data_IF_899260314600
#
_entry.id   IF_899260314600
#
_cell.length_a   1.000
_cell.length_b   1.000
_cell.length_c   1.000
_cell.angle_alpha   90.00
_cell.angle_beta   90.00
_cell.angle_gamma   90.00
#
_symmetry.space_group_name_H-M   'P 1'
#
loop_
_entity.id
_entity.type
_entity.pdbx_description
1 polymer ?
#
# COMPACT_ATOMS: atom_id res chain seq x y z
N UNK A 1 10.78 54.47 55.36
CA UNK A 1 10.99 53.19 55.66
C UNK A 1 10.46 52.51 54.25
N UNK A 2 11.61 52.35 53.17
CA UNK A 2 11.14 51.77 52.00
C UNK A 2 11.31 49.88 52.01
N UNK A 3 9.60 49.43 52.22
CA UNK A 3 10.48 47.83 52.02
C UNK A 3 10.61 47.32 49.94
N UNK A 4 11.52 47.12 49.92
CA UNK A 4 11.81 46.02 49.08
C UNK A 4 10.83 44.91 49.07
N UNK A 5 9.83 44.60 48.19
CA UNK A 5 9.66 43.61 47.74
C UNK A 5 10.09 43.10 46.70
N UNK A 6 10.59 41.69 46.75
CA UNK A 6 12.05 40.94 45.76
C UNK A 6 10.73 39.77 45.32
N UNK A 7 10.91 40.31 43.83
CA UNK A 7 9.62 39.25 43.08
C UNK A 7 10.83 37.81 42.62
N UNK A 8 10.45 37.07 43.23
CA UNK A 8 11.07 35.64 42.63
C UNK A 8 10.31 35.10 41.33
N UNK A 9 11.33 35.16 40.54
CA UNK A 9 11.03 34.53 38.92
C UNK A 9 10.90 33.28 39.26
N UNK A 10 9.82 32.75 39.37
CA UNK A 10 9.57 30.91 39.04
C UNK A 10 9.95 30.27 37.90
N UNK A 11 11.36 30.58 37.46
CA UNK A 11 11.49 29.74 35.94
C UNK A 11 11.12 27.85 36.26
N UNK A 12 9.80 27.30 35.76
CA UNK A 12 9.42 26.10 35.99
C UNK A 12 10.43 25.83 34.86
N UNK A 13 11.39 24.63 34.74
CA UNK A 13 11.80 24.06 33.43
C UNK A 13 10.89 23.41 32.94
N UNK A 14 10.17 23.33 31.52
CA UNK A 14 9.07 22.46 31.46
C UNK A 14 10.09 21.57 30.43
N UNK A 15 10.22 20.04 31.62
CA UNK A 15 10.48 19.04 31.51
C UNK A 15 9.86 18.60 30.04
N UNK A 16 10.01 18.67 29.24
CA UNK A 16 9.38 17.40 27.92
C UNK A 16 10.31 15.94 27.93
N UNK A 17 9.22 15.67 28.83
CA UNK A 17 9.66 14.38 29.01
C UNK A 17 9.73 13.48 27.30
N UNK A 18 10.19 12.81 26.77
CA UNK A 18 10.15 12.25 25.30
C UNK A 18 8.93 11.24 25.69
N UNK A 19 7.55 11.44 25.66
CA UNK A 19 6.66 10.44 25.22
C UNK A 19 7.01 9.14 24.44
N UNK A 20 8.05 8.55 24.98
CA UNK A 20 8.14 6.79 24.32
C UNK A 20 6.89 6.75 23.82
N UNK A 21 6.59 7.10 22.61
CA UNK A 21 5.48 6.43 21.76
C UNK A 21 5.84 4.91 21.13
N UNK A 22 5.30 3.79 22.82
CA UNK A 22 5.64 2.88 22.54
C UNK A 22 5.01 2.52 21.01
N UNK A 23 5.06 1.73 20.16
CA UNK A 23 4.68 1.23 19.00
C UNK A 23 3.44 0.11 19.91
N UNK A 24 2.27 0.89 19.24
CA UNK A 24 0.87 -0.05 19.96
C UNK A 24 0.78 -1.67 19.27
N UNK A 25 1.13 -2.37 20.23
CA UNK A 25 1.32 -3.82 19.91
C UNK A 25 -0.48 -3.96 19.25
N UNK A 26 -0.55 -3.80 18.11
CA UNK A 26 -1.94 -4.67 17.91
C UNK A 26 -2.02 -5.98 18.13
N UNK A 27 -2.52 -6.15 19.51
CA UNK A 27 -2.93 -7.73 19.67
C UNK A 27 -3.73 -8.20 18.60
N UNK A 28 -3.62 -9.14 17.78
CA UNK A 28 -5.09 -9.70 17.02
C UNK A 28 -3.85 -10.50 15.84
N UNK A 29 -3.31 -11.37 16.21
CA UNK A 29 -2.49 -12.13 14.84
C UNK A 29 -1.34 -13.14 15.25
N UNK A 30 -1.97 -14.55 15.93
CA UNK A 30 -0.99 -15.50 16.29
C UNK A 30 0.23 -15.98 14.92
N UNK A 31 0.08 -15.13 14.31
CA UNK A 31 0.94 -15.33 13.04
C UNK A 31 2.60 -15.41 13.12
N UNK A 32 3.35 -15.46 12.05
CA UNK A 32 4.72 -15.23 12.04
C UNK A 32 4.68 -13.99 11.78
N UNK A 33 5.71 -13.01 12.52
CA UNK A 33 6.39 -11.44 11.99
C UNK A 33 6.31 -11.25 10.97
N UNK A 34 5.67 -10.62 9.79
CA UNK A 34 6.16 -9.88 8.97
C UNK A 34 7.74 -9.48 8.61
N UNK A 35 8.08 -9.90 7.28
CA UNK A 35 9.16 -9.39 6.49
C UNK A 35 9.23 -8.37 6.89
N UNK A 36 10.72 -8.59 6.90
CA UNK A 36 11.64 -6.87 7.43
C UNK A 36 11.63 -6.42 6.23
N UNK A 37 10.78 -5.30 5.62
CA UNK A 37 10.53 -4.39 4.61
C UNK A 37 10.64 -3.11 5.00
N UNK A 38 11.72 -2.41 4.22
CA UNK A 38 11.52 -0.66 4.30
C UNK A 38 11.69 0.00 3.04
N UNK A 39 10.29 0.77 2.78
CA UNK A 39 10.06 1.17 1.41
C UNK A 39 10.54 2.80 1.26
N UNK A 40 11.33 3.29 0.23
CA UNK A 40 11.50 4.73 0.27
C UNK A 40 10.12 5.89 0.53
N UNK A 41 8.91 5.56 -0.02
CA UNK A 41 8.29 6.30 0.59
C UNK A 41 7.41 6.53 2.07
N UNK A 42 8.27 5.36 2.92
CA UNK A 42 7.73 5.58 4.09
C UNK A 42 8.17 6.82 5.38
N UNK A 43 7.77 7.11 6.57
CA UNK A 43 8.17 8.53 7.15
C UNK A 43 7.47 9.88 6.15
N UNK A 44 7.86 10.89 6.74
CA UNK A 44 7.04 12.22 6.23
C UNK A 44 7.95 12.75 5.05
N UNK A 45 9.05 12.03 4.84
CA UNK A 45 9.70 12.70 3.78
C UNK A 45 10.08 11.45 2.64
N UNK A 46 9.41 10.52 2.75
CA UNK A 46 9.85 9.29 2.03
C UNK A 46 9.02 9.60 0.42
N UNK A 47 9.49 9.49 -0.47
CA UNK A 47 9.06 9.74 -1.70
C UNK A 47 8.71 7.99 -2.48
N UNK A 48 8.50 7.73 -3.59
CA UNK A 48 8.11 6.46 -4.45
C UNK A 48 9.38 6.60 -5.53
N UNK A 49 10.20 5.37 -5.48
CA UNK A 49 11.11 4.87 -6.07
C UNK A 49 10.13 4.88 -7.67
N UNK A 50 10.51 5.71 -8.74
CA UNK A 50 9.74 5.54 -9.67
C UNK A 50 10.34 4.39 -10.96
N UNK A 51 11.52 4.08 -10.46
CA UNK A 51 11.97 2.85 -11.26
C UNK A 51 11.13 1.67 -10.79
N UNK A 52 11.11 1.67 -9.81
CA UNK A 52 10.64 0.33 -8.70
C UNK A 52 8.90 0.32 -8.91
N UNK A 53 8.52 1.51 -9.25
CA UNK A 53 7.12 1.54 -9.31
C UNK A 53 6.73 1.37 -10.41
N UNK A 54 7.63 1.83 -11.63
CA UNK A 54 7.59 1.29 -13.23
C UNK A 54 7.59 -0.20 -13.75
N UNK A 55 8.24 -1.03 -12.86
CA UNK A 55 8.66 -2.25 -12.66
C UNK A 55 7.41 -3.18 -12.27
N UNK A 56 7.49 -2.34 -11.14
CA UNK A 56 6.21 -3.06 -10.64
C UNK A 56 4.45 -2.67 -11.22
N UNK A 57 4.52 -1.69 -11.78
CA UNK A 57 3.26 -1.75 -13.41
C UNK A 57 3.49 -2.57 -13.78
N UNK A 58 4.88 -3.20 -14.69
CA UNK A 58 5.09 -4.21 -15.35
C UNK A 58 4.51 -5.85 -14.88
N UNK A 59 4.43 -5.63 -13.96
CA UNK A 59 4.50 -6.88 -12.77
C UNK A 59 3.02 -6.91 -12.91
N UNK A 60 2.35 -6.01 -12.14
CA UNK A 60 0.91 -5.52 -12.38
C UNK A 60 0.06 -6.12 -13.75
N UNK A 61 0.55 -5.33 -14.96
CA UNK A 61 -0.28 -5.90 -16.34
C UNK A 61 0.30 -7.33 -16.62
N UNK A 62 1.77 -7.74 -16.19
CA UNK A 62 1.80 -8.95 -16.89
C UNK A 62 1.25 -10.47 -16.27
N UNK A 63 1.01 -10.27 -14.80
CA UNK A 63 0.48 -11.45 -13.61
C UNK A 63 0.03 -11.10 -12.96
N UNK A 64 -0.64 -9.73 -12.49
CA UNK A 64 -2.10 -9.67 -11.40
C UNK A 64 -3.29 -9.01 -12.11
N UNK A 65 -3.01 -8.39 -13.51
CA UNK A 65 -4.20 -7.98 -14.08
C UNK A 65 -5.01 -9.20 -15.01
N UNK A 66 -4.35 -10.23 -14.90
CA UNK A 66 -5.29 -11.59 -15.68
C UNK A 66 -6.19 -11.79 -14.46
N UNK A 67 -6.23 -11.58 -13.11
CA UNK A 67 -7.19 -11.91 -11.87
C UNK A 67 -7.94 -10.65 -11.22
N UNK A 68 -7.01 -9.55 -10.99
CA UNK A 68 -7.08 -8.44 -10.27
C UNK A 68 -7.93 -6.87 -11.17
N UNK A 69 -8.81 -6.34 -10.70
CA UNK A 69 -9.16 -5.19 -11.25
C UNK A 69 -8.40 -4.00 -10.54
N UNK A 70 -7.91 -2.97 -11.02
CA UNK A 70 -7.33 -1.76 -10.38
C UNK A 70 -8.10 -0.90 -10.98
N UNK A 71 -9.68 -0.63 -10.44
CA UNK A 71 -10.72 0.25 -11.00
C UNK A 71 -10.59 1.42 -10.66
N UNK A 72 -9.65 1.82 -9.62
CA UNK A 72 -9.93 3.42 -9.46
C UNK A 72 -9.03 4.63 -10.22
N UNK A 73 -7.55 3.56 -10.76
CA UNK A 73 -7.15 4.37 -11.50
C UNK A 73 -7.47 4.13 -13.38
N UNK A 74 -6.56 5.23 -13.80
CA UNK A 74 -6.94 5.52 -15.45
C UNK A 74 -5.42 5.13 -15.90
N UNK A 75 -5.47 4.81 -17.15
CA UNK A 75 -3.73 4.99 -17.84
C UNK A 75 -3.16 6.05 -17.81
N UNK A 76 -4.11 7.45 -17.67
CA UNK A 76 -3.39 8.57 -17.67
C UNK A 76 -2.60 8.34 -16.48
N UNK A 77 -2.80 7.99 -15.24
CA UNK A 77 -2.25 8.68 -13.91
C UNK A 77 -1.02 7.96 -14.54
N UNK A 78 -0.15 7.37 -15.37
CA UNK A 78 1.02 6.14 -15.75
C UNK A 78 1.71 7.28 -15.67
N UNK A 79 1.45 8.54 -16.34
CA UNK A 79 2.43 9.78 -16.47
C UNK A 79 2.76 10.28 -15.18
N UNK A 80 2.24 9.93 -13.96
CA UNK A 80 2.91 10.42 -12.64
C UNK A 80 3.88 9.67 -12.57
N UNK A 81 4.18 8.16 -12.84
CA UNK A 81 5.50 7.55 -12.73
C UNK A 81 6.45 8.39 -13.55
N UNK A 82 6.50 8.78 -14.37
CA UNK A 82 7.25 9.11 -15.34
C UNK A 82 7.65 8.49 -16.74
N UNK A 83 6.50 7.54 -16.94
CA UNK A 83 6.18 7.37 -18.62
C UNK A 83 5.64 8.27 -19.67
N UNK A 84 6.05 8.57 -20.94
CA UNK A 84 5.51 9.90 -21.59
C UNK A 84 3.97 8.94 -22.04
N UNK A 85 3.91 10.50 -22.71
CA UNK A 85 2.39 10.09 -23.38
C UNK A 85 2.13 9.10 -24.59
N UNK A 86 3.30 9.12 -24.81
CA UNK A 86 3.35 8.23 -26.15
C UNK A 86 3.27 6.79 -25.55
N UNK A 87 3.75 6.74 -24.73
CA UNK A 87 4.05 5.38 -23.91
C UNK A 87 2.72 4.72 -23.24
N UNK A 88 2.00 5.90 -22.82
CA UNK A 88 0.73 5.50 -22.36
C UNK A 88 -0.51 5.64 -22.99
N UNK A 89 -0.55 6.07 -24.19
CA UNK A 89 -0.88 6.50 -25.49
C UNK A 89 -1.13 4.63 -25.40
N UNK A 90 0.61 3.76 -25.70
CA UNK A 90 0.49 2.56 -26.67
C UNK A 90 -0.22 1.90 -25.51
N UNK A 91 0.68 1.87 -24.33
CA UNK A 91 -0.13 0.93 -22.94
C UNK A 91 -1.89 0.93 -22.55
N UNK A 92 -2.20 2.08 -22.94
CA UNK A 92 -3.54 2.06 -23.12
C UNK A 92 -4.50 1.13 -24.19
N UNK A 93 -4.11 1.83 -25.74
CA UNK A 93 -4.47 0.96 -26.65
C UNK A 93 -3.92 -0.53 -27.08
N UNK A 94 -3.45 -0.84 -26.51
CA UNK A 94 -3.11 -2.72 -26.26
C UNK A 94 -4.68 -3.30 -25.61
N UNK A 95 -4.87 -2.44 -25.18
CA UNK A 95 -6.68 -2.67 -24.35
C UNK A 95 -7.38 -3.02 -24.81
N UNK A 96 -8.32 -3.67 -24.79
CA UNK A 96 -9.70 -3.30 -25.72
C UNK A 96 -10.70 -3.31 -24.56
N UNK A 97 -11.59 -2.27 -24.71
CA UNK A 97 -12.16 -1.66 -24.25
C UNK A 97 -13.91 -1.70 -24.38
N UNK A 98 -14.63 -1.84 -23.69
CA UNK A 98 -16.57 -1.97 -24.76
C UNK A 98 -16.93 -0.39 -23.89
N UNK A 99 -17.52 -0.01 -25.54
CA UNK A 99 -18.01 1.32 -25.38
C UNK A 99 -19.26 1.42 -25.77
N UNK A 100 -19.65 2.95 -26.40
CA UNK A 100 -20.86 2.84 -26.48
C UNK A 100 -20.95 4.05 -28.07
N UNK A 101 -21.21 3.28 -29.19
CA UNK A 101 -21.21 4.45 -30.13
C UNK A 101 -22.73 5.75 -29.77
N UNK A 102 -22.34 6.88 -30.86
CA UNK A 102 -23.31 7.75 -31.13
C UNK A 102 -25.10 7.41 -31.22
N UNK A 103 -25.27 6.31 -31.89
CA UNK A 103 -26.12 5.62 -31.74
C UNK A 103 -26.64 4.43 -30.64
N UNK A 104 -25.72 4.07 -29.72
CA UNK A 104 -26.37 3.80 -28.77
C UNK A 104 -26.07 2.35 -28.75
N UNK A 105 -25.15 1.68 -29.97
CA UNK A 105 -25.25 0.39 -30.25
C UNK A 105 -23.68 0.32 -29.07
N UNK A 106 -23.24 -0.95 -28.54
CA UNK A 106 -21.99 -1.72 -27.87
C UNK A 106 -21.05 -1.69 -29.24
N UNK A 107 -19.96 -1.13 -29.02
CA UNK A 107 -18.86 -1.39 -29.98
C UNK A 107 -17.46 -1.48 -28.58
N UNK A 108 -16.71 -2.07 -29.63
CA UNK A 108 -15.31 -2.11 -28.87
C UNK A 108 -14.09 -1.24 -29.72
N UNK A 109 -13.54 -0.95 -29.20
CA UNK A 109 -12.81 -0.17 -29.34
C UNK A 109 -10.89 -0.25 -28.43
N UNK A 110 -10.19 -0.23 -28.86
CA UNK A 110 -8.41 0.75 -28.65
C UNK A 110 -9.00 1.36 -26.95
N UNK A 111 -8.29 0.96 -26.21
CA UNK A 111 -8.52 2.23 -24.75
C UNK A 111 -7.63 2.89 -25.05
N UNK A 112 -8.07 4.57 -24.36
CA UNK A 112 -7.74 5.55 -24.17
C UNK A 112 -7.01 5.92 -22.73
N UNK A 113 -5.80 6.98 -22.98
CA UNK A 113 -5.49 7.26 -21.69
C UNK A 113 -6.57 7.78 -20.44
N UNK A 114 -7.97 8.33 -20.86
CA UNK A 114 -8.98 8.26 -19.88
C UNK A 114 -9.78 7.41 -19.47
N UNK A 115 -9.44 6.17 -20.08
CA UNK A 115 -9.80 4.96 -19.44
C UNK A 115 -10.03 4.33 -18.34
N UNK A 116 -10.18 4.04 -17.56
CA UNK A 116 -9.98 2.65 -16.39
C UNK A 116 -9.47 1.68 -16.74
N UNK A 117 -8.22 1.33 -15.90
CA UNK A 117 -7.31 0.06 -16.36
C UNK A 117 -8.49 -1.52 -16.26
N UNK A 118 -8.72 -1.95 -17.19
CA UNK A 118 -9.49 -3.07 -17.73
C UNK A 118 -9.49 -3.85 -16.57
N UNK A 119 -10.72 -4.06 -16.15
CA UNK A 119 -11.36 -5.42 -15.32
C UNK A 119 -11.42 -6.77 -16.33
N UNK A 120 -10.54 -7.73 -15.33
CA UNK A 120 -10.49 -9.05 -15.82
C UNK A 120 -12.18 -9.75 -16.04
N UNK A 121 -12.82 -9.16 -15.13
CA UNK A 121 -14.07 -10.34 -15.28
C UNK A 121 -15.13 -8.80 -14.92
N UNK A 122 -16.22 -9.40 -15.81
CA UNK A 122 -17.33 -8.53 -16.04
C UNK A 122 -18.08 -8.04 -14.45
N UNK A 123 -17.95 -8.53 -13.75
CA UNK A 123 -18.87 -8.81 -11.74
C UNK A 123 -17.72 -9.66 -10.81
N UNK A 124 -18.23 -9.37 -9.61
CA UNK A 124 -18.10 -10.23 -8.72
C UNK A 124 -17.97 -11.82 -8.68
N UNK A 125 -19.21 -12.19 -8.80
CA UNK A 125 -19.94 -13.47 -9.53
C UNK A 125 -19.26 -14.05 -10.03
N UNK A 126 -18.69 -13.98 -11.51
CA UNK A 126 -17.93 -14.00 -12.46
C UNK A 126 -16.71 -14.70 -12.13
N UNK A 127 -16.00 -13.45 -11.45
CA UNK A 127 -14.66 -13.43 -11.04
C UNK A 127 -14.38 -14.56 -9.90
N UNK A 128 -15.47 -14.90 -8.92
CA UNK A 128 -15.43 -15.56 -7.98
C UNK A 128 -15.99 -17.37 -8.52
N UNK A 129 -16.80 -17.37 -10.02
CA UNK A 129 -16.65 -18.68 -10.19
C UNK A 129 -15.18 -19.24 -11.10
N UNK A 130 -14.41 -18.08 -11.41
CA UNK A 130 -13.52 -18.47 -12.32
C UNK A 130 -12.23 -18.80 -11.60
N UNK A 131 -12.28 -18.41 -9.88
CA UNK A 131 -10.85 -18.41 -9.61
C UNK A 131 -11.84 -19.51 -7.58
N UNK A 132 -12.38 -19.90 -8.21
CA UNK A 132 -12.30 -21.21 -6.84
C UNK A 132 -13.13 -20.95 -6.15
N UNK A 133 -14.22 -19.71 -6.44
CA UNK A 133 -15.20 -19.35 -5.39
C UNK A 133 -15.01 -18.18 -4.25
N UNK A 134 -13.50 -17.69 -4.46
CA UNK A 134 -12.98 -16.63 -4.10
C UNK A 134 -12.83 -15.46 -4.90
N UNK A 135 -13.71 -14.35 -4.67
CA UNK A 135 -13.23 -13.15 -5.61
C UNK A 135 -11.78 -12.59 -5.88
N UNK A 136 -10.83 -12.26 -6.46
CA UNK A 136 -9.50 -11.44 -6.55
C UNK A 136 -10.32 -10.23 -6.01
N UNK A 137 -9.43 -9.54 -4.88
CA UNK A 137 -10.01 -8.35 -4.88
C UNK A 137 -9.70 -7.60 -5.84
N UNK A 138 -9.65 -6.38 -5.87
CA UNK A 138 -9.47 -4.64 -6.44
C UNK A 138 -8.01 -4.22 -6.09
N UNK A 139 -6.72 -3.82 -6.29
CA UNK A 139 -5.56 -3.84 -6.12
C UNK A 139 -5.77 -2.49 -6.28
N UNK A 140 -6.63 -1.60 -6.54
CA UNK A 140 -6.12 0.30 -6.42
C UNK A 140 -6.17 0.74 -4.96
N UNK A 141 -6.56 -0.02 -4.11
CA UNK A 141 -6.90 0.07 -2.07
C UNK A 141 -5.67 -0.63 -1.24
N UNK A 142 -5.71 -1.81 -2.12
CA UNK A 142 -5.03 -3.02 -1.22
C UNK A 142 -4.19 -3.06 0.03
N UNK A 143 -2.96 -1.76 -0.33
CA UNK A 143 -2.01 -1.52 0.70
C UNK A 143 -2.49 -0.87 1.42
N UNK A 144 -4.08 -0.05 1.51
CA UNK A 144 -4.36 0.70 2.75
C UNK A 144 -5.16 -0.30 3.41
N UNK A 145 -5.75 -1.02 2.50
CA UNK A 145 -7.11 -2.11 3.27
C UNK A 145 -6.72 -3.27 4.13
N UNK A 146 -4.98 -2.95 4.13
CA UNK A 146 -4.75 -4.38 5.16
C UNK A 146 -3.85 -3.40 6.15
N UNK A 147 -4.29 -4.44 7.26
CA UNK A 147 -2.81 -4.19 8.40
C UNK A 147 -1.28 -4.36 7.76
N UNK A 148 -0.38 -3.26 8.29
CA UNK A 148 0.93 -3.11 8.03
C UNK A 148 1.12 -2.82 6.71
N UNK A 149 0.16 -2.45 5.71
CA UNK A 149 -0.19 -2.09 4.60
C UNK A 149 0.64 -2.66 3.08
N UNK A 150 2.13 -2.41 3.07
CA UNK A 150 2.71 -2.33 1.96
C UNK A 150 3.82 -3.77 2.83
N UNK A 151 4.20 -3.74 3.84
CA UNK A 151 4.81 -4.66 4.36
C UNK A 151 3.90 -6.14 4.29
N UNK A 152 3.20 -5.77 4.80
CA UNK A 152 1.96 -7.09 5.05
C UNK A 152 2.11 -7.63 3.22
N UNK A 153 1.60 -7.03 1.80
CA UNK A 153 1.33 -7.26 0.93
C UNK A 153 3.00 -7.88 0.66
N UNK A 154 4.12 -7.62 0.84
CA UNK A 154 5.45 -7.81 0.43
C UNK A 154 5.44 -9.20 1.22
N UNK A 155 4.83 -9.80 2.55
CA UNK A 155 5.45 -10.88 3.22
C UNK A 155 4.08 -11.86 2.20
N UNK A 156 3.32 -11.34 2.37
CA UNK A 156 2.25 -12.16 1.59
C UNK A 156 2.79 -12.90 0.08
N UNK A 157 3.37 -12.13 -1.08
CA UNK A 157 3.48 -12.44 -2.24
C UNK A 157 4.60 -13.85 -1.70
N UNK A 158 5.87 -13.42 -0.43
CA UNK A 158 6.79 -14.36 -0.67
C UNK A 158 6.38 -15.36 0.53
N UNK A 159 5.34 -15.35 1.49
CA UNK A 159 4.97 -16.35 2.47
C UNK A 159 4.21 -17.68 1.62
N UNK A 160 4.19 -17.81 0.09
CA UNK A 160 4.02 -19.71 -0.02
C UNK A 160 4.82 -20.77 0.33
N UNK A 161 4.03 -21.80 0.80
CA UNK A 161 5.01 -22.76 1.70
C UNK A 161 4.32 -24.01 0.71
N UNK A 162 5.15 -25.34 0.10
CA UNK A 162 4.02 -26.55 0.13
C UNK A 162 3.98 -27.00 1.14
N UNK A 163 2.89 -27.15 1.78
CA UNK A 163 1.99 -27.72 3.02
C UNK A 163 2.59 -29.07 3.60
N UNK A 164 2.33 -29.58 2.13
CA UNK A 164 2.81 -31.39 2.24
C UNK A 164 4.51 -31.62 2.94
N UNK A 165 5.26 -30.40 2.37
CA UNK A 165 6.60 -30.09 2.34
C UNK A 165 6.49 -29.92 4.36
N UNK A 166 5.76 -29.29 5.30
CA UNK A 166 6.04 -28.65 6.26
C UNK A 166 6.16 -30.38 7.25
N UNK A 167 6.99 -29.95 8.26
CA UNK A 167 6.97 -31.08 9.44
C UNK A 167 6.34 -30.81 10.48
N UNK A 168 5.99 -31.68 11.30
CA UNK A 168 5.01 -31.86 12.14
C UNK A 168 4.99 -30.75 13.56
N UNK A 169 6.90 -30.04 13.68
CA UNK A 169 6.76 -29.25 14.06
C UNK A 169 7.11 -27.86 14.05
N UNK A 170 6.78 -28.13 12.06
CA UNK A 170 6.59 -26.59 11.69
C UNK A 170 4.98 -26.04 11.67
N UNK A 171 4.44 -27.40 11.39
CA UNK A 171 2.72 -26.99 11.49
C UNK A 171 2.46 -26.82 13.26
N UNK A 172 3.20 -27.30 13.97
CA UNK A 172 2.40 -26.86 15.38
C UNK A 172 2.60 -25.75 15.95
N UNK A 173 3.77 -24.82 15.01
CA UNK A 173 4.58 -23.87 15.40
C UNK A 173 3.68 -22.75 14.55
N UNK A 174 2.44 -23.09 13.72
CA UNK A 174 1.45 -22.13 12.77
C UNK A 174 0.57 -22.85 14.04
N UNK A 175 0.72 -23.18 15.03
CA UNK A 175 -1.08 -23.43 15.80
C UNK A 175 -1.87 -24.49 15.05
N UNK A 176 -1.76 -24.86 13.77
CA UNK A 176 -2.34 -26.08 13.47
C UNK A 176 -2.62 -27.33 13.70
N UNK A 177 -3.54 -27.71 14.04
CA UNK A 177 -4.66 -29.05 14.64
C UNK A 177 -3.80 -30.04 13.94
N UNK A 178 -3.59 -31.12 14.45
CA UNK A 178 -2.95 -32.36 13.99
C UNK A 178 -4.07 -33.00 12.65
N UNK A 179 -5.25 -32.72 12.76
CA UNK A 179 -6.19 -33.04 11.79
C UNK A 179 -5.84 -31.80 10.38
N UNK A 180 -5.51 -31.19 10.43
CA UNK A 180 -5.59 -29.37 9.45
C UNK A 180 -5.02 -30.16 8.05
N UNK A 181 -6.47 -29.71 7.32
CA UNK A 181 -5.98 -30.28 5.68
C UNK A 181 -6.24 -28.84 4.83
N UNK A 182 -5.53 -29.18 4.06
CA UNK A 182 -5.24 -27.93 2.95
C UNK A 182 -6.91 -28.04 1.76
N UNK A 183 -7.65 -27.69 1.96
CA UNK A 183 -8.66 -27.98 0.75
C UNK A 183 -7.93 -27.92 -0.47
N UNK A 184 -8.82 -28.24 -1.65
CA UNK A 184 -8.46 -28.41 -2.91
C UNK A 184 -8.69 -26.73 -3.60
N UNK A 185 -7.96 -26.41 -4.25
CA UNK A 185 -7.82 -25.16 -4.65
C UNK A 185 -6.88 -24.04 -3.68
N UNK A 186 -6.94 -24.30 -2.45
CA UNK A 186 -6.29 -23.48 -1.55
C UNK A 186 -4.65 -23.82 -1.54
N UNK A 187 -4.16 -23.08 -1.26
CA UNK A 187 -2.77 -22.39 -0.86
C UNK A 187 -2.26 -22.15 0.12
N UNK A 188 -1.44 -22.97 1.35
CA UNK A 188 -0.84 -22.54 2.12
C UNK A 188 0.23 -21.30 2.01
N UNK A 189 -0.05 -20.26 2.55
CA UNK A 189 0.73 -18.92 2.77
C UNK A 189 0.72 -18.73 4.64
N UNK A 190 1.86 -18.54 4.72
CA UNK A 190 2.06 -18.11 6.41
C UNK A 190 2.41 -16.80 6.78
N UNK A 191 1.55 -15.47 6.00
CA UNK A 191 1.45 -14.67 6.21
C UNK A 191 0.03 -14.34 6.33
N UNK A 192 -0.84 -15.05 5.49
CA UNK A 192 -2.52 -15.22 5.22
C UNK A 192 -2.89 -15.65 6.56
N UNK A 193 -3.52 -15.04 7.07
CA UNK A 193 -4.36 -15.22 8.71
C UNK A 193 -5.50 -14.30 8.74
N UNK A 194 -6.90 -14.42 7.70
CA UNK A 194 -7.79 -13.82 8.22
C UNK A 194 -8.64 -14.85 8.92
N UNK A 195 -8.81 -14.18 10.46
CA UNK A 195 -9.35 -14.97 11.55
C UNK A 195 -9.48 -16.68 11.42
N UNK A 196 -10.34 -17.06 11.33
CA UNK A 196 -10.60 -18.86 11.69
C UNK A 196 -9.99 -19.19 10.68
N UNK A 197 -9.79 -18.68 9.12
CA UNK A 197 -9.69 -19.56 7.87
C UNK A 197 -8.16 -20.12 8.09
N UNK A 198 -7.61 -19.32 8.95
CA UNK A 198 -5.93 -19.61 9.08
C UNK A 198 -4.76 -20.29 7.47
N UNK A 199 -4.12 -19.50 7.54
CA UNK A 199 -3.21 -19.69 6.25
C UNK A 199 -3.38 -19.90 4.94
N UNK A 200 -4.79 -20.78 4.73
CA UNK A 200 -5.58 -21.01 3.44
C UNK A 200 -5.88 -19.82 2.75
N UNK A 201 -4.81 -19.89 1.55
CA UNK A 201 -5.42 -18.59 0.56
C UNK A 201 -5.66 -18.85 -1.02
N UNK A 202 -7.09 -18.61 -1.53
CA UNK A 202 -7.42 -19.23 -2.37
C UNK A 202 -6.87 -18.78 -3.70
N UNK A 203 -5.63 -17.36 -3.70
CA UNK A 203 -4.88 -17.33 -4.93
C UNK A 203 -3.28 -17.90 -4.83
N UNK A 204 -3.38 -19.04 -6.20
CA UNK A 204 -1.59 -19.33 -6.37
C UNK A 204 -0.67 -18.52 -6.22
N UNK A 205 0.30 -18.87 -5.77
CA UNK A 205 1.72 -18.72 -5.92
C UNK A 205 1.94 -17.24 -7.17
N UNK A 206 1.45 -16.10 -7.41
CA UNK A 206 1.18 -15.73 -8.42
C UNK A 206 3.27 -14.88 -8.79
N UNK A 207 3.84 -15.27 -8.29
CA UNK A 207 5.63 -14.84 -8.75
C UNK A 207 6.64 -15.97 -7.85
N UNK A 208 7.12 -16.26 -8.62
CA UNK A 208 8.61 -17.02 -8.89
C UNK A 208 9.68 -16.54 -8.96
N UNK A 209 10.59 -16.88 -8.87
CA UNK A 209 12.39 -16.14 -9.52
C UNK A 209 11.95 -16.18 -11.25
N UNK A 210 12.04 -15.30 -11.86
CA UNK A 210 12.05 -15.34 -13.28
C UNK A 210 10.87 -14.99 -13.78
N UNK A 211 9.71 -14.62 -13.00
CA UNK A 211 8.37 -14.78 -13.63
C UNK A 211 8.27 -13.36 -14.43
N UNK A 212 8.52 -12.34 -14.43
CA UNK A 212 8.74 -11.15 -15.59
C UNK A 212 10.16 -10.77 -15.96
N UNK A 213 10.73 -10.51 -16.52
CA UNK A 213 11.66 -9.76 -17.39
C UNK A 213 11.92 -8.67 -17.58
N UNK A 214 12.71 -7.71 -16.67
CA UNK A 214 12.76 -6.43 -16.89
C UNK A 214 14.22 -5.83 -18.22
N UNK A 215 13.61 -4.80 -18.25
CA UNK A 215 14.08 -4.06 -19.93
C UNK A 215 15.10 -3.46 -18.99
N UNK A 216 15.60 -3.35 -18.42
CA UNK A 216 16.48 -2.41 -17.50
C UNK A 216 17.31 -3.53 -17.14
N UNK A 217 17.68 -4.84 -17.10
CA UNK A 217 18.41 -5.59 -16.56
C UNK A 217 18.22 -6.00 -14.64
N UNK A 218 17.42 -5.43 -14.19
CA UNK A 218 17.19 -5.56 -12.82
C UNK A 218 17.34 -7.02 -12.97
N UNK A 219 17.68 -7.20 -11.68
CA UNK A 219 17.29 -8.42 -11.12
C UNK A 219 15.50 -9.33 -10.93
N UNK A 220 15.34 -9.96 -11.39
CA UNK A 220 14.10 -10.52 -10.96
C UNK A 220 13.69 -11.82 -10.52
N UNK A 221 14.70 -11.81 -8.65
CA UNK A 221 14.05 -12.65 -8.24
C UNK A 221 12.67 -12.36 -7.73
N UNK A 222 11.84 -13.31 -6.77
CA UNK A 222 10.83 -13.04 -5.98
C UNK A 222 10.35 -11.86 -5.07
N UNK A 223 12.24 -11.87 -4.02
CA UNK A 223 11.65 -10.50 -2.97
C UNK A 223 11.87 -9.18 -3.82
N UNK A 224 12.69 -9.27 -5.09
CA UNK A 224 13.24 -7.58 -6.03
C UNK A 224 11.53 -7.44 -6.78
N UNK A 225 11.33 -8.53 -7.14
CA UNK A 225 9.54 -8.31 -7.74
C UNK A 225 8.57 -7.94 -6.72
N UNK A 226 8.71 -8.63 -5.51
CA UNK A 226 7.47 -8.23 -4.64
C UNK A 226 7.89 -6.75 -3.91
N UNK A 227 9.02 -6.19 -3.81
CA UNK A 227 9.39 -5.05 -3.39
C UNK A 227 8.63 -3.88 -4.93
N UNK A 228 8.92 -4.52 -5.61
CA UNK A 228 8.62 -3.06 -7.16
C UNK A 228 7.23 -3.12 -7.04
N UNK A 229 6.44 -4.48 -7.36
CA UNK A 229 5.19 -4.19 -7.19
C UNK A 229 4.00 -4.17 -6.03
N UNK A 230 4.66 -4.17 -5.09
CA UNK A 230 4.53 -3.15 -3.37
C UNK A 230 4.44 -2.27 -3.59
N UNK A 231 5.45 -1.58 -4.24
CA UNK A 231 5.96 0.04 -4.34
C UNK A 231 4.68 0.64 -5.62
N UNK A 232 4.65 0.00 -6.36
CA UNK A 232 3.65 0.19 -7.46
C UNK A 232 2.37 0.25 -6.68
N UNK A 233 1.54 -0.62 -6.22
CA UNK A 233 0.26 -0.75 -5.62
C UNK A 233 -0.05 0.43 -4.49
N UNK A 234 2.03 0.77 -3.31
CA UNK A 234 1.63 2.01 -2.67
C UNK A 234 1.06 3.17 -3.37
N UNK A 235 1.66 3.42 -4.56
CA UNK A 235 1.09 4.83 -5.44
C UNK A 235 -0.29 4.45 -5.97
N UNK A 236 -0.45 3.59 -6.44
CA UNK A 236 -1.84 3.20 -6.46
C UNK A 236 -2.97 3.75 -5.86
N UNK A 237 -2.71 3.20 -4.36
CA UNK A 237 -3.57 3.49 -3.57
C UNK A 237 -3.24 5.07 -2.89
N UNK A 238 -2.31 5.28 -3.36
CA UNK A 238 -1.81 7.13 -2.46
C UNK A 238 -1.15 7.93 -4.04
N UNK A 239 -1.52 8.39 -5.14
CA UNK A 239 -0.76 9.06 -6.50
C UNK A 239 -0.11 10.48 -5.32
N UNK A 240 -0.99 10.85 -4.98
CA UNK A 240 -0.84 12.45 -4.71
C UNK A 240 -0.15 12.35 -2.95
N UNK A 241 0.32 11.26 -2.84
CA UNK A 241 1.03 10.79 -1.23
C UNK A 241 2.14 12.26 -1.15
N UNK A 242 2.92 11.88 -2.10
CA UNK A 242 3.90 13.28 -1.99
C UNK A 242 3.84 14.64 -1.40
N UNK A 243 2.88 14.68 -2.71
CA UNK A 243 1.65 16.59 -2.14
C UNK A 243 1.56 16.33 -1.22
N UNK A 244 0.73 15.74 -0.99
CA UNK A 244 0.09 16.15 0.58
C UNK A 244 1.15 15.88 1.69
N UNK A 245 2.23 15.21 1.61
CA UNK A 245 3.22 14.93 2.70
C UNK A 245 3.94 16.92 2.70
N UNK A 246 4.39 17.32 1.19
CA UNK A 246 4.90 18.56 1.28
C UNK A 246 3.95 19.56 1.68
N UNK A 247 2.44 19.41 1.59
CA UNK A 247 1.63 20.53 1.68
C UNK A 247 1.83 20.52 3.24
N UNK A 248 1.71 19.50 4.06
CA UNK A 248 1.49 18.89 5.18
C UNK A 248 2.72 19.63 5.82
N UNK A 249 3.59 19.54 5.60
CA UNK A 249 5.61 20.13 6.15
C UNK A 249 4.90 21.71 5.91
N UNK A 250 4.24 22.04 4.82
CA UNK A 250 4.14 23.64 4.38
C UNK A 250 2.78 24.43 5.56
N UNK A 251 1.96 23.82 5.88
CA UNK A 251 1.08 23.41 6.55
C UNK A 251 1.68 23.86 8.41
N UNK A 252 2.11 22.91 8.30
CA UNK A 252 3.05 22.81 10.09
C UNK A 252 3.82 23.97 10.33
N UNK A 253 4.54 24.27 9.30
CA UNK A 253 5.56 25.69 9.22
C UNK A 253 4.65 26.85 9.48
N UNK A 254 3.39 26.88 9.22
CA UNK A 254 3.05 28.19 8.50
C UNK A 254 1.83 28.01 10.13
N UNK A 255 1.28 27.26 10.97
CA UNK A 255 0.42 27.14 12.00
C UNK A 255 1.55 27.13 13.37
N UNK A 256 2.82 27.28 13.16
CA UNK A 256 4.02 27.30 13.83
C UNK A 256 4.10 29.23 14.53
N UNK A 257 4.74 29.38 13.21
CA UNK A 257 5.00 30.66 13.25
C UNK A 257 3.32 31.86 13.13
N UNK A 258 2.28 31.36 12.75
CA UNK A 258 0.98 31.97 13.04
C UNK A 258 0.54 31.84 14.64
N UNK A 259 1.26 30.64 15.24
CA UNK A 259 0.49 30.55 17.12
C UNK A 259 1.75 31.46 17.67
N UNK A 260 3.13 32.01 16.97
CA UNK A 260 4.19 32.17 17.80
C UNK A 260 3.24 34.04 17.84
N UNK A 261 3.18 34.04 16.60
CA UNK A 261 2.50 35.44 16.37
C UNK A 261 1.41 35.73 17.31
N UNK A 262 0.09 35.02 17.22
CA UNK A 262 -0.66 34.74 17.89
C UNK A 262 -0.25 34.87 19.68
N UNK A 263 0.78 34.12 19.86
CA UNK A 263 1.12 34.52 21.28
C UNK A 263 1.65 35.82 21.56
N UNK A 264 2.42 36.29 20.92
CA UNK A 264 2.88 37.62 21.21
C UNK A 264 2.12 38.67 21.08
N UNK A 265 0.71 38.28 19.97
CA UNK A 265 -0.10 39.64 20.23
C UNK A 265 -1.35 38.91 21.53
N UNK A 266 -1.36 37.98 21.66
CA UNK A 266 -1.87 37.87 23.44
C UNK A 266 -1.11 38.50 24.16
N UNK A 267 0.28 38.19 24.47
CA UNK A 267 0.61 39.01 25.51
C UNK A 267 0.69 40.43 25.75
N UNK A 268 0.40 41.34 24.19
CA UNK A 268 0.87 42.64 24.40
C UNK A 268 -0.61 43.23 24.78
N UNK A 269 -1.65 42.56 24.42
CA UNK A 269 -3.03 42.80 24.65
C UNK A 269 -3.41 42.59 26.14
N UNK A 270 -2.75 41.20 26.80
CA UNK A 270 -3.36 41.51 28.02
C UNK A 270 -2.25 42.04 28.76
N UNK A 271 -1.53 42.55 28.32
CA UNK A 271 -0.69 43.30 29.34
C UNK A 271 -0.67 44.37 30.75
N UNK A 272 -2.00 44.91 30.19
CA UNK A 272 -2.81 46.25 30.58
C UNK A 272 -3.59 45.42 31.30
N UNK A 273 -4.36 44.38 31.24
CA UNK A 273 -5.62 43.89 32.03
C UNK A 273 -5.00 43.24 33.26
N UNK A 274 -3.83 43.55 34.01
CA UNK A 274 -3.56 42.83 35.46
C UNK A 274 -2.55 43.76 36.02
#
# INVERSE_FOLDING_TARGET
MRKLIATGAFLLPLLAAPAAIAPALAEGGHGPALLPAKFSFEGPFGTYDRAAAQRGFQIYKDVCAACHSMSLLSYRNLMDLGLSEAAVKGIAADVTVQDVNDKGEQIERPGKPSDHFRKPFPNEAAAAAANGGAAPPDLSLIVKARPDGARYVFSLLQGYVEFDKLSDQEKAAFGLAKDYKLEDGKHFNKYFHPGEQGYKIGMAPPLADGAVTYIDGTKNDLPTMARDVVTFLAWAAEPKMEDRKRTGVRVILFMLIFAGLMYAVKRKVWADAH
#
